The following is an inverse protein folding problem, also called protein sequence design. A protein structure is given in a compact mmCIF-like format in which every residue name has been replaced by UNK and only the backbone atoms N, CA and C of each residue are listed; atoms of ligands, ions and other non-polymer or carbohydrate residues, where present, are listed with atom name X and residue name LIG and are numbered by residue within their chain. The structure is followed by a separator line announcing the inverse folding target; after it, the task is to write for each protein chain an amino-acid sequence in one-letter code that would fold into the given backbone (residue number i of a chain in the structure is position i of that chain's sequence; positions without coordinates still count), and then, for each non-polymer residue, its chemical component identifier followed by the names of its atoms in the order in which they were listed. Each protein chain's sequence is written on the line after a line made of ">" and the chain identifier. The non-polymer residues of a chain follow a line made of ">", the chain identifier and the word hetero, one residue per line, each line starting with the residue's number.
data_IF_995643270430
#
_entry.id   IF_995643270430
#
_cell.length_a   1.000
_cell.length_b   1.000
_cell.length_c   1.000
_cell.angle_alpha   90.00
_cell.angle_beta   90.00
_cell.angle_gamma   90.00
#
_symmetry.space_group_name_H-M   'P 1'
#
loop_
_entity.id
_entity.type
_entity.pdbx_description
1 polymer ?
#
# COMPACT_ATOMS: atom_id res chain seq x y z
N UNK A 1 -3.82 10.33 -19.28
CA UNK A 1 -3.46 11.18 -18.01
C UNK A 1 -1.66 11.05 -17.54
N UNK A 2 -1.57 12.20 -16.71
CA UNK A 2 0.22 11.90 -16.93
C UNK A 2 0.21 12.40 -14.85
N UNK A 3 1.15 11.67 -14.60
CA UNK A 3 1.25 11.66 -12.84
C UNK A 3 1.55 13.28 -12.45
N UNK A 4 1.84 14.03 -13.09
CA UNK A 4 3.06 15.73 -12.87
C UNK A 4 1.47 16.31 -13.22
N UNK A 5 0.32 16.21 -13.51
CA UNK A 5 -0.85 17.22 -13.89
C UNK A 5 -1.93 17.05 -12.67
N UNK A 6 -1.63 15.74 -12.60
CA UNK A 6 -3.07 14.52 -12.04
C UNK A 6 -2.36 14.57 -10.20
N UNK A 7 -1.34 14.47 -9.92
CA UNK A 7 -0.68 13.31 -9.11
C UNK A 7 -0.69 12.37 -8.49
N UNK A 8 -1.81 11.51 -9.63
CA UNK A 8 -1.51 10.34 -10.23
C UNK A 8 -1.85 9.77 -11.44
N UNK A 9 -1.73 8.61 -11.07
CA UNK A 9 -2.08 7.69 -12.38
C UNK A 9 -2.05 6.27 -12.45
N UNK A 10 -2.97 5.53 -13.48
CA UNK A 10 -3.04 4.40 -13.35
C UNK A 10 -2.21 3.67 -14.42
N UNK A 11 -1.13 2.12 -14.06
CA UNK A 11 -0.36 1.52 -14.90
C UNK A 11 -0.89 0.11 -14.70
N UNK A 12 -1.47 -0.06 -16.33
CA UNK A 12 -1.73 -1.35 -16.45
C UNK A 12 -0.74 -2.39 -16.67
N UNK A 13 -0.64 -3.44 -15.96
CA UNK A 13 0.62 -4.38 -16.09
C UNK A 13 2.07 -4.39 -15.46
N UNK A 14 1.83 -3.46 -14.73
CA UNK A 14 3.16 -2.76 -13.92
C UNK A 14 3.56 -4.20 -13.46
N UNK A 15 3.31 -4.87 -13.39
CA UNK A 15 3.76 -6.55 -12.79
C UNK A 15 3.10 -7.31 -13.88
N UNK A 16 3.63 -8.43 -14.53
CA UNK A 16 3.16 -9.77 -15.42
C UNK A 16 2.21 -10.11 -13.83
N UNK A 17 0.92 -11.05 -14.51
CA UNK A 17 -0.30 -11.71 -14.20
C UNK A 17 0.25 -12.84 -13.43
N UNK A 18 1.46 -13.51 -13.75
CA UNK A 18 2.00 -14.40 -13.12
C UNK A 18 2.82 -14.11 -11.76
N UNK A 19 3.41 -13.28 -12.06
CA UNK A 19 3.95 -12.27 -11.10
C UNK A 19 3.33 -11.88 -9.67
N UNK A 20 2.30 -11.32 -10.16
CA UNK A 20 1.12 -10.98 -9.27
C UNK A 20 0.63 -12.47 -8.68
N UNK A 21 0.18 -13.33 -9.10
CA UNK A 21 -0.49 -14.37 -8.21
C UNK A 21 0.81 -15.34 -7.77
N UNK A 22 2.02 -15.17 -7.77
CA UNK A 22 2.82 -15.98 -7.32
C UNK A 22 3.22 -14.72 -5.97
N UNK A 23 3.34 -13.76 -6.07
CA UNK A 23 2.83 -12.94 -4.68
C UNK A 23 1.83 -13.01 -4.13
N UNK A 24 0.34 -13.03 -4.38
CA UNK A 24 -0.45 -13.35 -3.76
C UNK A 24 -0.50 -14.62 -2.97
N UNK A 25 -0.28 -15.77 -3.61
CA UNK A 25 -0.07 -17.03 -3.31
C UNK A 25 0.91 -16.85 -2.01
N UNK A 26 2.00 -15.99 -2.18
CA UNK A 26 2.95 -15.79 -1.12
C UNK A 26 2.18 -15.35 0.16
N UNK A 27 1.45 -14.07 -0.23
CA UNK A 27 0.98 -13.48 0.96
C UNK A 27 -0.13 -14.33 1.52
N UNK A 28 -1.02 -15.05 1.27
CA UNK A 28 -1.68 -16.16 1.58
C UNK A 28 -1.27 -17.28 2.56
N UNK A 29 0.08 -17.62 2.07
CA UNK A 29 0.58 -19.13 2.14
C UNK A 29 0.94 -18.37 3.71
N UNK A 30 1.96 -17.26 3.57
CA UNK A 30 2.55 -16.14 4.77
C UNK A 30 1.31 -15.94 6.01
N UNK A 31 0.02 -15.47 5.72
CA UNK A 31 -1.11 -15.12 6.40
C UNK A 31 -1.52 -16.44 7.29
N UNK A 32 -1.33 -17.69 6.62
CA UNK A 32 -1.61 -18.73 7.12
C UNK A 32 -0.75 -19.54 8.35
N UNK A 33 0.61 -19.34 7.45
CA UNK A 33 1.75 -19.56 8.45
C UNK A 33 1.90 -19.05 9.84
N UNK A 34 1.75 -17.82 9.32
CA UNK A 34 2.29 -16.80 10.72
C UNK A 34 1.11 -16.95 11.67
N UNK A 35 -0.32 -17.19 11.14
CA UNK A 35 -1.82 -17.29 12.14
C UNK A 35 -1.40 -18.11 12.95
N UNK A 36 -0.87 -19.66 12.18
CA UNK A 36 -0.49 -20.65 12.74
C UNK A 36 0.62 -21.14 14.14
N UNK A 37 1.66 -19.96 13.61
CA UNK A 37 2.49 -20.22 14.65
C UNK A 37 2.22 -19.23 15.80
N UNK A 38 1.09 -18.24 15.44
CA UNK A 38 0.80 -17.67 16.95
C UNK A 38 0.08 -18.18 17.87
N UNK A 39 -1.10 -18.89 16.79
CA UNK A 39 -1.99 -19.86 17.92
C UNK A 39 -1.30 -20.97 18.27
N UNK A 40 -0.21 -21.54 18.00
CA UNK A 40 0.61 -22.57 18.57
C UNK A 40 2.00 -22.10 19.75
N UNK A 41 1.71 -20.88 19.60
CA UNK A 41 2.83 -20.32 20.79
C UNK A 41 4.23 -20.44 20.13
N UNK A 42 4.36 -20.75 18.76
CA UNK A 42 5.90 -20.79 18.16
C UNK A 42 6.41 -19.28 17.86
N UNK A 43 5.66 -18.43 18.03
CA UNK A 43 5.87 -16.85 17.71
C UNK A 43 4.98 -15.69 18.98
N UNK A 44 5.04 -14.98 18.85
CA UNK A 44 4.32 -13.68 19.59
C UNK A 44 3.89 -12.66 18.76
N UNK A 45 2.49 -11.94 19.12
CA UNK A 45 2.05 -10.72 18.24
C UNK A 45 3.27 -9.63 18.38
N UNK A 46 4.15 -9.46 19.03
CA UNK A 46 5.41 -8.50 18.95
C UNK A 46 6.44 -8.42 17.82
N UNK A 47 6.74 -9.71 17.72
CA UNK A 47 7.92 -10.11 16.53
C UNK A 47 7.41 -9.79 15.40
N UNK A 48 8.55 -8.63 15.26
CA UNK A 48 8.10 -8.14 13.70
C UNK A 48 8.45 -8.95 12.48
N UNK A 49 9.09 -10.26 12.80
CA UNK A 49 8.92 -11.02 11.81
C UNK A 49 7.72 -11.68 11.16
N UNK A 50 6.73 -12.01 11.72
CA UNK A 50 5.93 -12.45 11.67
C UNK A 50 4.37 -11.11 11.04
N UNK A 51 3.49 -11.60 10.63
CA UNK A 51 2.35 -10.63 10.23
C UNK A 51 1.94 -10.20 11.16
N UNK A 52 0.74 -8.81 11.19
CA UNK A 52 0.17 -8.07 12.26
C UNK A 52 -1.68 -8.66 12.01
N UNK A 53 -2.48 -9.00 12.77
CA UNK A 53 -3.66 -9.33 12.44
C UNK A 53 -4.36 -8.46 13.12
N UNK A 54 -3.95 -7.56 13.67
CA UNK A 54 -4.65 -7.06 14.37
C UNK A 54 -3.96 -5.30 13.87
N UNK A 55 -3.72 -4.72 13.42
CA UNK A 55 -3.30 -3.18 12.82
C UNK A 55 -4.53 -2.56 13.33
N UNK A 56 -4.06 -1.57 13.64
CA UNK A 56 -5.22 -0.47 14.20
C UNK A 56 -6.28 -0.30 12.83
N UNK A 57 -5.20 0.51 11.69
CA UNK A 57 -6.00 0.81 10.48
C UNK A 57 -6.95 0.09 10.01
N UNK A 58 -6.61 -1.21 9.58
CA UNK A 58 -7.32 -1.82 9.11
C UNK A 58 -7.92 -3.76 9.77
N UNK A 59 -8.75 -3.21 10.73
CA UNK A 59 -8.57 -4.38 11.63
C UNK A 59 -9.08 -5.75 11.17
N UNK A 60 -8.41 -6.95 11.55
CA UNK A 60 -8.84 -8.21 10.97
C UNK A 60 -8.38 -8.69 9.57
N UNK A 61 -7.14 -7.50 9.21
CA UNK A 61 -6.31 -7.92 8.10
C UNK A 61 -5.70 -8.81 8.59
N UNK A 62 -4.82 -9.13 7.46
CA UNK A 62 -3.33 -9.12 7.86
C UNK A 62 -3.07 -8.27 7.36
N UNK A 63 -1.57 -8.24 7.80
CA UNK A 63 -0.51 -7.10 7.14
C UNK A 63 0.42 -6.91 7.31
N UNK A 64 1.64 -6.64 6.85
CA UNK A 64 3.22 -7.65 7.21
C UNK A 64 4.07 -6.23 6.12
N UNK A 65 4.57 -5.06 7.17
CA UNK A 65 5.63 -4.58 7.06
C UNK A 65 7.16 -5.24 6.71
N UNK A 66 7.84 -4.11 5.25
CA UNK A 66 9.25 -4.70 5.12
C UNK A 66 9.57 -5.99 4.71
N UNK A 67 8.44 -7.22 3.91
CA UNK A 67 8.57 -7.92 3.40
C UNK A 67 9.50 -8.25 2.60
N UNK A 68 10.01 -9.44 2.88
CA UNK A 68 11.52 -9.49 1.27
C UNK A 68 11.13 -9.99 -0.11
N UNK A 69 9.60 -10.29 -0.13
CA UNK A 69 9.26 -10.62 -1.62
C UNK A 69 8.69 -9.63 -2.47
N UNK A 70 8.03 -8.64 -1.00
CA UNK A 70 7.43 -7.23 -1.20
C UNK A 70 8.66 -6.24 -1.55
N UNK A 71 9.57 -5.84 -0.96
CA UNK A 71 10.80 -5.16 -1.07
C UNK A 71 11.27 -5.56 -2.34
N UNK A 72 11.23 -6.52 -2.64
CA UNK A 72 11.71 -7.31 -4.24
C UNK A 72 11.10 -6.45 -5.24
N UNK A 73 10.00 -6.56 -5.30
CA UNK A 73 8.92 -5.78 -6.24
C UNK A 73 8.91 -4.58 -6.32
N UNK A 74 9.48 -3.95 -5.17
CA UNK A 74 9.53 -2.45 -4.74
C UNK A 74 10.96 -2.20 -5.43
N UNK A 75 11.72 -2.85 -5.20
CA UNK A 75 13.07 -2.68 -6.65
C UNK A 75 13.04 -2.47 -8.02
N UNK A 76 11.80 -3.71 -7.84
CA UNK A 76 11.86 -3.89 -9.44
C UNK A 76 10.84 -2.95 -10.58
N UNK A 77 9.85 -2.27 -9.35
CA UNK A 77 9.09 -1.33 -10.33
C UNK A 77 9.92 -0.11 -10.05
N UNK A 78 11.06 0.52 -9.71
CA UNK A 78 11.30 1.80 -9.30
C UNK A 78 11.23 2.29 -10.62
N UNK A 79 12.05 1.63 -11.77
CA UNK A 79 12.46 2.33 -13.09
C UNK A 79 10.58 2.48 -14.10
N UNK A 80 10.02 1.63 -13.53
CA UNK A 80 8.38 1.94 -14.00
C UNK A 80 7.75 3.48 -13.37
N UNK A 81 8.23 3.43 -11.93
CA UNK A 81 7.61 4.44 -10.84
C UNK A 81 9.02 5.91 -11.72
N UNK A 82 9.77 5.70 -11.68
CA UNK A 82 10.37 7.12 -12.03
C UNK A 82 9.94 7.52 -13.71
N UNK A 83 10.04 6.06 -14.66
CA UNK A 83 9.54 6.70 -15.88
C UNK A 83 8.18 7.22 -16.00
N UNK A 84 6.87 6.72 -14.72
CA UNK A 84 5.75 7.39 -14.86
C UNK A 84 5.53 8.55 -14.14
N UNK A 85 6.23 8.60 -13.22
CA UNK A 85 6.27 10.14 -12.40
C UNK A 85 6.92 11.22 -13.11
N UNK A 86 8.04 11.16 -14.16
CA UNK A 86 9.56 11.86 -14.25
C UNK A 86 10.21 11.69 -12.70
N UNK A 87 10.01 11.57 -11.83
CA UNK A 87 11.13 11.85 -10.99
C UNK A 87 12.04 10.37 -10.89
N UNK A 88 13.26 10.99 -10.18
CA UNK A 88 13.84 10.10 -9.52
C UNK A 88 13.67 10.11 -8.20
N UNK A 89 13.33 8.53 -7.94
CA UNK A 89 13.25 7.84 -6.49
C UNK A 89 14.30 7.00 -5.72
N UNK A 90 14.13 6.90 -4.92
CA UNK A 90 14.68 6.27 -3.47
C UNK A 90 13.52 5.65 -2.85
N UNK A 91 13.87 4.55 -2.38
CA UNK A 91 12.66 3.17 -2.02
C UNK A 91 12.95 3.53 -0.36
N UNK A 92 11.55 3.53 0.19
CA UNK A 92 11.73 3.87 1.43
C UNK A 92 11.15 2.44 2.41
N UNK A 93 9.53 1.67 2.22
CA UNK A 93 9.41 0.69 2.36
C UNK A 93 8.31 -0.35 1.55
N UNK A 94 8.08 -1.37 1.59
CA UNK A 94 6.75 -1.96 1.59
C UNK A 94 6.21 -2.38 2.53
N UNK A 95 4.64 -2.31 1.69
CA UNK A 95 3.59 -2.95 3.25
C UNK A 95 2.60 -3.67 2.33
N UNK A 96 2.41 -4.77 2.73
CA UNK A 96 1.62 -5.54 2.28
C UNK A 96 0.41 -5.96 3.33
N UNK A 97 -1.13 -6.04 2.86
CA UNK A 97 -2.32 -6.93 3.10
C UNK A 97 -2.98 -7.36 2.46
N UNK A 98 -3.46 -8.54 3.39
CA UNK A 98 -4.66 -9.84 3.00
C UNK A 98 -5.73 -8.77 3.78
N UNK A 99 -6.96 -8.60 2.93
CA UNK A 99 -7.91 -7.94 3.28
C UNK A 99 -9.33 -8.99 3.59
N UNK A 100 -10.28 -9.07 3.84
CA UNK A 100 -11.05 -9.50 4.22
C UNK A 100 -12.66 -8.75 4.11
N UNK A 101 -13.61 -9.69 4.07
CA UNK A 101 -14.88 -9.18 4.00
C UNK A 101 -15.37 -8.28 5.13
N UNK A 102 -15.81 -6.96 4.72
CA UNK A 102 -15.87 -5.69 6.00
C UNK A 102 -15.02 -5.46 6.06
N UNK A 103 -13.89 -5.65 6.14
CA UNK A 103 -12.43 -4.39 6.06
C UNK A 103 -13.11 -2.77 5.09
N UNK A 104 -12.40 -2.23 6.14
CA UNK A 104 -12.75 -0.95 5.35
C UNK A 104 -11.14 0.30 5.23
N UNK A 105 -10.66 0.84 4.44
CA UNK A 105 -9.41 2.00 4.53
C UNK A 105 -9.92 3.22 4.56
N UNK A 106 -10.08 3.86 5.54
CA UNK A 106 -10.32 5.43 5.90
C UNK A 106 -9.48 6.30 5.06
N UNK A 107 -10.30 7.13 4.78
CA UNK A 107 -10.09 8.02 3.90
C UNK A 107 -8.95 9.04 4.69
N UNK A 108 -7.96 9.15 4.06
CA UNK A 108 -6.34 9.54 4.97
C UNK A 108 -5.62 9.96 3.97
N UNK A 109 -4.46 10.52 4.23
CA UNK A 109 -3.21 10.75 3.45
C UNK A 109 -2.11 10.26 4.16
N UNK A 110 -1.17 9.91 3.39
CA UNK A 110 -0.31 9.18 3.81
C UNK A 110 0.90 9.95 4.59
N UNK A 111 2.02 9.52 5.45
CA UNK A 111 3.22 9.66 6.24
C UNK A 111 3.87 10.46 5.36
N UNK A 112 5.48 11.21 5.14
CA UNK A 112 6.36 11.48 4.41
C UNK A 112 7.12 10.82 3.95
N UNK A 113 7.48 9.13 4.68
CA UNK A 113 8.10 8.02 3.99
C UNK A 113 7.26 7.54 2.97
N UNK A 114 5.98 8.13 2.44
CA UNK A 114 4.90 7.33 1.70
C UNK A 114 5.03 8.81 0.43
N UNK A 115 5.86 9.98 0.59
CA UNK A 115 5.68 10.98 -0.31
C UNK A 115 5.17 10.46 -2.20
N UNK A 116 5.44 9.39 -2.62
CA UNK A 116 5.31 8.69 -3.82
C UNK A 116 5.28 7.35 -3.33
N UNK A 117 3.43 7.07 -3.63
CA UNK A 117 3.03 5.75 -3.16
C UNK A 117 2.60 4.82 -3.92
N UNK A 118 2.09 3.75 -3.99
CA UNK A 118 1.52 2.59 -4.91
C UNK A 118 0.32 2.10 -4.20
N UNK A 119 -0.49 1.37 -4.98
CA UNK A 119 -1.11 0.06 -4.93
C UNK A 119 -1.23 -0.69 -6.14
N UNK A 120 -0.59 -1.74 -5.68
CA UNK A 120 -0.58 -2.34 -5.88
C UNK A 120 -1.48 -3.85 -6.38
N UNK A 121 -2.45 -4.30 -7.18
CA UNK A 121 -3.76 -5.69 -6.54
C UNK A 121 -2.36 -6.50 -7.56
N UNK A 122 -2.65 -7.57 -5.72
CA UNK A 122 -1.72 -8.75 -6.20
C UNK A 122 -2.70 -10.12 -6.62
N UNK A 123 -3.92 -10.10 -5.87
CA UNK A 123 -5.11 -11.06 -6.33
C UNK A 123 -6.52 -10.73 -5.62
N UNK A 124 -7.06 -11.67 -5.81
CA UNK A 124 -8.54 -11.71 -4.60
C UNK A 124 -9.38 -11.29 -5.63
N UNK A 125 -10.27 -10.25 -5.02
CA UNK A 125 -12.00 -10.23 -5.41
C UNK A 125 -11.52 -8.86 -5.99
N UNK A 126 -11.95 -8.45 -6.79
CA UNK A 126 -12.07 -6.65 -7.02
C UNK A 126 -12.23 -5.84 -6.06
N UNK A 127 -11.68 -5.01 -5.92
CA UNK A 127 -11.89 -3.86 -4.48
C UNK A 127 -11.14 -2.57 -5.14
N UNK A 128 -12.17 -1.71 -5.36
CA UNK A 128 -12.37 -0.65 -5.78
C UNK A 128 -10.98 0.77 -4.72
N UNK A 129 -10.48 1.56 -5.20
CA UNK A 129 -9.30 2.48 -4.32
C UNK A 129 -10.24 3.86 -4.94
N UNK A 130 -10.48 4.83 -3.98
CA UNK A 130 -10.92 6.27 -4.23
C UNK A 130 -9.89 6.95 -4.16
N UNK A 131 -9.89 7.71 -4.78
CA UNK A 131 -8.92 8.95 -4.27
C UNK A 131 -9.39 10.67 -4.85
N UNK A 132 -8.71 11.21 -4.11
CA UNK A 132 -9.64 12.63 -4.02
C UNK A 132 -8.73 13.63 -5.23
N UNK A 133 -8.39 14.14 -6.02
CA UNK A 133 -7.85 15.01 -7.11
C UNK A 133 -7.37 16.04 -7.04
N UNK A 134 -8.74 16.34 -5.92
CA UNK A 134 -8.45 17.91 -5.45
C UNK A 134 -7.66 18.68 -3.96
N UNK A 135 -6.84 17.10 -3.86
CA UNK A 135 -6.12 17.26 -2.60
C UNK A 135 -6.32 16.80 -1.45
N UNK A 136 -5.93 17.36 -0.72
CA UNK A 136 -6.33 17.10 1.16
C UNK A 136 -6.84 17.91 1.91
N UNK A 137 -7.22 17.77 3.31
CA UNK A 137 -7.49 18.97 4.22
C UNK A 137 -9.08 18.83 4.46
N UNK A 138 -9.78 17.57 3.76
CA UNK A 138 -11.43 17.31 4.27
C UNK A 138 -11.31 16.19 5.43
N UNK A 139 -10.43 15.04 5.65
CA UNK A 139 -9.95 14.55 6.76
C UNK A 139 -10.21 15.34 7.98
N UNK A 140 -11.39 15.24 8.52
CA UNK A 140 -11.56 16.02 10.51
C UNK A 140 -10.98 14.62 11.68
N UNK A 141 -11.11 13.32 11.24
CA UNK A 141 -10.64 12.44 12.13
C UNK A 141 -10.63 11.09 11.33
N UNK A 142 -9.50 10.42 10.79
CA UNK A 142 -9.56 9.52 10.09
C UNK A 142 -10.02 8.10 11.40
N UNK A 143 -9.86 8.56 12.39
CA UNK A 143 -9.93 6.59 12.88
C UNK A 143 -11.63 6.67 13.32
N UNK A 144 -12.66 7.97 13.55
CA UNK A 144 -13.72 8.21 13.50
C UNK A 144 -14.86 7.89 11.37
N UNK A 145 -13.39 7.85 10.82
CA UNK A 145 -14.00 7.82 9.75
C UNK A 145 -14.68 9.62 8.91
N UNK A 146 -14.78 10.81 10.19
CA UNK A 146 -15.24 11.92 9.75
C UNK A 146 -14.51 12.69 9.36
N UNK A 147 -15.22 13.06 7.72
CA UNK A 147 -14.50 14.38 6.88
C UNK A 147 -15.56 15.68 7.21
N UNK A 148 -14.84 16.51 6.39
CA UNK A 148 -15.57 17.51 6.04
C UNK A 148 -17.05 17.38 5.27
N UNK A 149 -17.98 18.18 6.10
CA UNK A 149 -19.14 18.12 5.02
C UNK A 149 -18.89 18.73 3.56
N UNK A 150 -19.87 17.81 2.22
CA UNK A 150 -19.14 18.53 0.83
C UNK A 150 -17.96 17.68 0.61
N UNK A 151 -17.39 17.39 1.70
CA UNK A 151 -16.11 16.77 0.69
C UNK A 151 -16.00 15.72 -0.95
N UNK A 152 -15.25 16.25 -1.13
CA UNK A 152 -15.53 15.35 -2.64
C UNK A 152 -15.25 13.69 -2.38
N UNK A 153 -16.09 13.20 -3.66
CA UNK A 153 -16.71 11.93 -3.91
C UNK A 153 -15.55 11.13 -4.27
N UNK A 154 -14.22 11.81 -4.51
CA UNK A 154 -13.64 11.27 -5.28
C UNK A 154 -13.60 10.51 -6.55
N UNK A 155 -12.35 9.72 -7.07
CA UNK A 155 -12.02 9.15 -8.32
C UNK A 155 -12.30 7.71 -8.19
N UNK A 156 -12.92 7.30 -8.39
CA UNK A 156 -12.92 5.39 -8.43
C UNK A 156 -12.03 4.47 -9.05
N UNK A 157 -11.09 4.03 -8.09
CA UNK A 157 -9.95 3.00 -9.86
C UNK A 157 -9.91 1.81 -9.03
N UNK A 158 -10.37 0.81 -10.52
CA UNK A 158 -10.15 -0.44 -10.67
C UNK A 158 -8.95 -1.30 -10.91
N UNK A 159 -8.13 -2.06 -9.87
CA UNK A 159 -6.96 -2.72 -10.36
C UNK A 159 -7.05 -3.63 -10.20
N UNK A 160 -6.98 -4.59 -11.83
CA UNK A 160 -6.80 -5.83 -12.19
C UNK A 160 -5.37 -6.29 -11.60
N UNK A 161 -5.00 -7.58 -11.17
CA UNK A 161 -3.86 -8.24 -10.38
C UNK A 161 -2.90 -8.13 -11.54
N UNK A 162 -1.54 -6.98 -11.02
CA UNK A 162 -0.59 -6.92 -11.53
C UNK A 162 -0.74 -5.29 -12.32
N UNK A 163 -2.30 -4.83 -11.89
CA UNK A 163 -2.57 -3.14 -11.80
C UNK A 163 -1.80 -2.30 -10.78
N UNK A 164 -1.04 -1.22 -10.83
CA UNK A 164 -0.81 -0.12 -10.13
C UNK A 164 -1.50 1.03 -10.05
N UNK A 165 -1.80 1.43 -9.07
CA UNK A 165 -2.48 3.21 -9.21
C UNK A 165 -0.88 3.90 -8.12
N UNK A 166 -0.37 5.02 -9.21
CA UNK A 166 0.70 5.29 -8.51
C UNK A 166 0.06 6.77 -7.88
N UNK A 167 -0.05 7.24 -6.81
CA UNK A 167 -0.30 8.57 -5.88
C UNK A 167 0.82 9.33 -5.40
N UNK A 168 0.44 10.80 -4.81
CA UNK A 168 1.32 11.59 -3.98
C UNK A 168 0.59 10.99 -3.11
N UNK A 169 1.01 10.35 -2.35
CA UNK A 169 0.44 10.52 -0.87
C UNK A 169 0.40 11.09 0.36
N UNK A 170 0.90 12.18 0.25
CA UNK A 170 0.87 12.86 1.44
C UNK A 170 -0.03 14.33 0.93
N UNK A 171 -0.12 13.98 -0.61
CA UNK A 171 -1.14 15.17 -0.82
C UNK A 171 -2.67 14.83 -1.35
N UNK A 172 -2.51 13.36 -1.95
CA UNK A 172 -4.00 12.58 -2.53
C UNK A 172 -4.85 12.65 -1.26
N UNK A 173 -6.03 12.48 -0.39
CA UNK A 173 -6.75 11.51 0.28
C UNK A 173 -7.39 10.71 -0.96
N UNK A 174 -6.84 9.32 -0.02
CA UNK A 174 -7.45 8.19 -0.33
C UNK A 174 -7.90 7.01 0.61
N UNK A 175 -8.80 6.10 0.02
CA UNK A 175 -9.68 5.74 0.73
C UNK A 175 -10.32 3.91 0.04
N UNK A 176 -10.56 3.38 0.95
CA UNK A 176 -11.99 2.30 0.38
C UNK A 176 -12.73 1.82 0.95
N UNK A 177 -14.04 1.69 0.56
CA UNK A 177 -15.43 1.57 0.97
C UNK A 177 -15.49 0.27 1.59
N UNK A 178 -16.64 -0.01 2.31
CA UNK A 178 -16.56 -1.40 3.07
C UNK A 178 -16.26 -2.73 2.11
N UNK A 179 -15.28 -3.63 2.10
CA UNK A 179 -14.70 -4.70 1.16
C UNK A 179 -16.13 -5.97 1.22
N UNK A 180 -17.16 -6.05 0.37
CA UNK A 180 -17.89 -7.29 0.11
C UNK A 180 -16.99 -8.35 -0.61
N UNK A 181 -16.24 -8.11 -1.36
CA UNK A 181 -15.51 -10.14 -1.48
C UNK A 181 -14.74 -10.90 -0.32
N UNK A 182 -14.50 -11.83 -0.84
CA UNK A 182 -14.01 -12.52 0.44
C UNK A 182 -12.43 -12.30 0.69
N UNK A 183 -11.79 -12.15 -0.37
CA UNK A 183 -9.86 -12.24 -0.21
C UNK A 183 -9.81 -10.87 -1.13
N UNK A 184 -8.69 -9.88 -0.84
CA UNK A 184 -8.29 -9.28 -1.73
C UNK A 184 -6.91 -8.95 -1.40
N UNK A 185 -5.46 -9.10 -2.18
CA UNK A 185 -4.15 -8.96 -1.97
C UNK A 185 -3.97 -7.68 -2.44
N UNK A 186 -3.19 -7.25 -1.32
CA UNK A 186 -2.38 -5.44 -1.89
C UNK A 186 -0.97 -5.61 -1.71
N UNK A 187 -0.12 -4.80 -1.98
CA UNK A 187 1.17 -4.50 -2.03
C UNK A 187 0.81 -3.17 -2.37
N UNK A 188 1.71 -2.66 -1.20
CA UNK A 188 2.17 -1.28 -0.97
C UNK A 188 3.43 -0.58 -1.22
N UNK A 189 4.11 0.15 -2.43
CA UNK A 189 5.24 0.37 -2.68
C UNK A 189 5.60 1.98 -2.22
N UNK A 190 6.29 1.98 -1.56
CA UNK A 190 6.62 3.23 -1.02
C UNK A 190 7.97 4.21 -1.10
N UNK A 191 8.11 5.21 -2.21
CA UNK A 191 9.42 6.05 -2.61
C UNK A 191 9.14 7.56 -1.96
N UNK A 192 10.45 8.30 -2.06
CA UNK A 192 10.49 9.67 -1.89
C UNK A 192 11.20 10.08 -3.34
N UNK A 193 11.10 11.14 -3.46
CA UNK A 193 11.80 11.77 -4.29
C UNK A 193 13.01 11.97 -3.84
N UNK A 194 14.04 11.59 -5.02
CA UNK A 194 15.57 11.61 -4.31
C UNK A 194 16.37 13.03 -4.36
N UNK A 195 15.41 14.15 -4.85
CA UNK A 195 15.99 15.50 -4.66
C UNK A 195 15.29 16.36 -3.78
N UNK A 196 14.46 15.66 -3.30
CA UNK A 196 12.64 16.30 -2.25
C UNK A 196 13.70 16.15 -0.89
N UNK A 197 12.77 16.84 0.13
CA UNK A 197 13.39 16.89 1.30
C UNK A 197 12.78 15.95 2.47
N UNK A 198 12.55 14.65 2.07
CA UNK A 198 12.44 13.43 2.67
C UNK A 198 13.34 12.33 2.54
N UNK A 199 13.65 12.21 1.36
CA UNK A 199 14.64 11.29 0.57
C UNK A 199 15.69 10.79 1.68
N UNK A 200 16.69 11.91 2.08
CA UNK A 200 17.85 11.44 2.86
C UNK A 200 17.44 10.71 4.56
N UNK A 201 16.03 11.44 5.16
CA UNK A 201 15.75 11.22 6.20
C UNK A 201 14.90 9.96 6.25
N UNK A 202 14.60 9.18 4.75
CA UNK A 202 13.17 8.05 5.15
C UNK A 202 13.75 7.40 3.98
N UNK A 203 15.41 6.83 3.84
CA UNK A 203 15.76 6.33 2.83
C UNK A 203 15.72 5.00 3.89
N UNK A 204 15.21 3.82 3.20
CA UNK A 204 14.73 2.55 3.81
C UNK A 204 14.21 2.91 4.77
N UNK A 205 13.07 3.73 4.52
CA UNK A 205 12.35 4.52 5.75
C UNK A 205 12.81 4.04 7.45
N UNK A 206 14.27 4.50 7.48
CA UNK A 206 15.57 4.77 8.48
C UNK A 206 15.69 3.33 9.10
N UNK A 207 16.10 2.28 8.22
CA UNK A 207 16.59 1.27 8.19
C UNK A 207 17.58 0.84 7.45
N UNK A 208 18.90 0.17 7.99
CA UNK A 208 20.11 0.20 7.24
C UNK A 208 19.79 -0.40 5.95
N UNK A 209 19.23 -0.90 5.69
CA UNK A 209 18.98 -1.78 4.28
C UNK A 209 17.45 -2.56 4.03
N UNK A 210 16.93 -3.00 3.07
CA UNK A 210 15.66 -3.49 2.66
C UNK A 210 15.49 -4.87 3.07
N UNK A 211 14.66 -5.21 3.43
CA UNK A 211 14.37 -7.01 3.92
C UNK A 211 14.53 -6.74 5.34
N UNK A 212 15.18 -5.89 6.13
CA UNK A 212 14.98 -5.83 7.76
C UNK A 212 13.98 -4.84 8.18
N UNK A 213 13.13 -5.54 8.80
CA UNK A 213 12.15 -5.06 9.36
C UNK A 213 12.50 -4.56 10.77
N UNK A 214 11.26 -3.26 11.20
CA UNK A 214 12.31 -2.25 12.47
C UNK A 214 11.50 -3.17 13.37
#
# INVERSE_FOLDING_TARGET
>A
MSFNKNKYQVIRNAISKEVADIAYRYLQISAEADHWMLNNGMTHAGNRLVGNFNEPQVPNSYAKYGDRLMETLLVKTIDVMQKKTGLKLVPTYSYTRLYRKGNILRRHIDRPSCEISTTLNLGGDNWPIFIDPTGSDNVIDEYKNIHKPGAPKGIEVNLKPGDMLIYSGCELEHWREPFEGQLCGQVFLHYNHADGQFAKSNLYDKRPMLGIVK
#
